data_IF_225114951323
#
_entry.id   IF_225114951323
#
_cell.length_a   1.000
_cell.length_b   1.000
_cell.length_c   1.000
_cell.angle_alpha   90.00
_cell.angle_beta   90.00
_cell.angle_gamma   90.00
#
_symmetry.space_group_name_H-M   'P 1'
#
loop_
_entity.id
_entity.type
_entity.pdbx_description
1 polymer ?
#
# COMPACT_ATOMS: atom_id res chain seq x y z
N UNK A 1 -28.71 -7.84 9.61
CA UNK A 1 -28.93 -6.25 9.45
C UNK A 1 -27.61 -6.05 8.20
N UNK A 2 -27.90 -5.30 7.12
CA UNK A 2 -26.52 -5.36 6.01
C UNK A 2 -25.60 -4.29 6.64
N UNK A 3 -24.37 -4.83 6.33
CA UNK A 3 -23.10 -4.12 6.99
C UNK A 3 -23.26 -2.51 6.17
N UNK A 4 -22.83 -1.26 6.63
CA UNK A 4 -22.73 -0.36 5.77
C UNK A 4 -22.25 -0.27 4.96
N UNK A 5 -22.21 -0.40 3.08
CA UNK A 5 -21.56 -0.25 2.26
C UNK A 5 -20.33 0.68 2.51
N UNK A 6 -19.31 0.47 2.60
CA UNK A 6 -17.61 1.29 2.70
C UNK A 6 -18.21 1.87 1.48
N UNK A 7 -18.23 3.41 2.29
CA UNK A 7 -18.35 4.76 1.32
C UNK A 7 -17.58 5.74 1.12
N UNK A 8 -16.32 5.06 1.23
CA UNK A 8 -15.13 5.26 0.42
C UNK A 8 -14.83 4.93 -0.86
N UNK A 9 -14.51 5.51 -1.61
CA UNK A 9 -14.14 5.23 -2.86
C UNK A 9 -12.95 4.66 -2.78
N UNK A 10 -12.97 3.16 -3.11
CA UNK A 10 -11.45 2.65 -3.38
C UNK A 10 -11.57 2.83 -5.12
N UNK A 11 -10.56 3.14 -5.23
CA UNK A 11 -9.48 3.12 -6.62
C UNK A 11 -8.55 1.83 -6.93
N UNK A 12 -8.46 0.91 -7.88
CA UNK A 12 -7.28 -0.07 -8.23
C UNK A 12 -6.35 0.64 -8.70
N UNK A 13 -4.97 0.39 -8.22
CA UNK A 13 -3.63 1.01 -8.62
C UNK A 13 -3.06 -0.27 -9.32
N UNK A 14 -2.75 -0.44 -10.61
CA UNK A 14 -1.98 -1.39 -11.21
C UNK A 14 -0.16 -1.23 -11.23
N UNK A 15 0.73 -1.54 -10.39
CA UNK A 15 2.53 -0.82 -10.45
C UNK A 15 3.15 -2.31 -11.38
N UNK A 16 3.48 -1.91 -12.31
CA UNK A 16 5.10 -3.30 -13.15
C UNK A 16 6.22 -2.92 -12.38
N UNK A 17 6.83 -3.83 -11.25
CA UNK A 17 7.61 -3.67 -10.76
C UNK A 17 8.70 -5.27 -11.00
N UNK A 18 10.08 -5.03 -10.14
CA UNK A 18 11.13 -6.25 -10.46
C UNK A 18 10.49 -7.06 -9.90
N UNK A 19 10.78 -8.36 -10.12
CA UNK A 19 10.82 -9.60 -8.93
C UNK A 19 11.10 -9.98 -7.77
N UNK A 20 12.12 -8.60 -7.43
CA UNK A 20 12.82 -8.94 -6.34
C UNK A 20 12.39 -7.89 -5.76
N UNK A 21 11.55 -6.87 -6.17
CA UNK A 21 10.40 -6.05 -5.10
C UNK A 21 9.02 -6.76 -4.66
N UNK A 22 8.89 -7.65 -5.45
CA UNK A 22 7.21 -8.52 -6.00
C UNK A 22 7.95 -9.51 -4.45
N UNK A 23 8.96 -10.05 -4.49
CA UNK A 23 9.50 -11.11 -3.41
C UNK A 23 9.49 -10.44 -1.70
N UNK A 24 10.09 -9.08 -1.80
CA UNK A 24 10.92 -8.44 -0.79
C UNK A 24 8.95 -8.21 -0.08
N UNK A 25 8.28 -7.75 -0.87
CA UNK A 25 6.76 -7.37 -0.91
C UNK A 25 5.92 -8.75 0.50
N UNK A 26 6.30 -9.76 -0.27
CA UNK A 26 5.51 -11.46 0.38
C UNK A 26 6.79 -11.84 1.49
N UNK A 27 8.01 -11.36 1.50
CA UNK A 27 8.40 -11.46 3.08
C UNK A 27 7.74 -10.56 4.08
N UNK A 28 7.77 -9.40 3.39
CA UNK A 28 7.11 -8.19 4.48
C UNK A 28 5.71 -8.94 4.92
N UNK A 29 4.59 -9.04 4.24
CA UNK A 29 3.34 -9.73 4.60
C UNK A 29 3.83 -10.94 5.40
N UNK A 30 4.80 -11.69 5.08
CA UNK A 30 4.97 -12.89 5.63
C UNK A 30 5.31 -12.67 7.50
N UNK A 31 6.16 -11.38 7.17
CA UNK A 31 6.70 -11.06 8.96
C UNK A 31 5.11 -10.53 9.72
N UNK A 32 4.27 -10.30 9.03
CA UNK A 32 2.86 -10.24 9.61
C UNK A 32 2.56 -8.28 10.30
N UNK A 33 3.81 -7.63 9.75
CA UNK A 33 3.50 -6.09 9.87
C UNK A 33 2.51 -5.45 9.31
N UNK A 34 2.58 -5.89 8.02
CA UNK A 34 1.52 -4.60 6.81
C UNK A 34 0.24 -4.93 6.59
N UNK A 35 -0.13 -6.81 6.34
CA UNK A 35 -1.29 -6.61 5.61
C UNK A 35 -1.48 -8.36 5.54
N UNK A 36 -2.28 -8.52 4.72
CA UNK A 36 -2.85 -10.18 4.62
C UNK A 36 -2.43 -10.76 3.69
N UNK A 37 -1.91 -9.95 2.52
CA UNK A 37 -1.26 -10.03 1.11
C UNK A 37 -0.33 -9.01 0.67
N UNK A 38 0.47 -9.18 -0.10
CA UNK A 38 1.16 -8.06 -0.94
C UNK A 38 0.80 -6.56 -1.63
N UNK A 39 -0.52 -7.20 -1.54
CA UNK A 39 -0.87 -5.76 -2.29
C UNK A 39 -1.02 -4.91 -0.94
N UNK A 40 -1.91 -5.37 0.04
CA UNK A 40 -1.93 -4.82 1.68
C UNK A 40 -0.88 -4.31 1.53
N UNK A 41 0.28 -5.14 1.94
CA UNK A 41 1.65 -4.28 2.61
C UNK A 41 2.07 -3.24 1.53
N UNK A 42 2.16 -3.41 -0.16
CA UNK A 42 2.12 -2.66 -1.07
C UNK A 42 1.14 -1.22 -0.77
N UNK A 43 0.21 -0.87 -0.51
CA UNK A 43 -0.85 -0.02 0.00
C UNK A 43 -0.15 0.52 1.16
N UNK A 44 -0.06 -0.40 1.99
CA UNK A 44 0.55 0.91 3.54
C UNK A 44 2.17 1.10 3.76
N UNK A 45 2.83 0.41 2.66
CA UNK A 45 4.71 1.42 2.54
C UNK A 45 4.33 2.57 1.60
N UNK A 46 3.66 2.35 0.84
CA UNK A 46 3.00 3.51 -0.43
C UNK A 46 2.37 4.75 0.89
N UNK A 47 1.36 4.57 1.40
CA UNK A 47 1.07 5.80 2.47
C UNK A 47 2.35 6.20 3.55
N UNK A 48 2.96 5.34 4.02
CA UNK A 48 4.09 6.14 4.76
C UNK A 48 4.96 6.59 4.15
N UNK A 49 5.18 6.24 2.29
CA UNK A 49 6.50 6.98 1.86
C UNK A 49 5.59 8.37 1.20
N UNK A 50 4.48 8.30 0.87
CA UNK A 50 3.86 9.40 0.47
C UNK A 50 3.65 9.93 1.38
N UNK A 51 3.58 10.29 3.06
CA UNK A 51 3.29 10.69 4.01
C UNK A 51 4.87 11.58 4.20
N UNK A 52 5.53 11.04 4.11
CA UNK A 52 7.31 11.71 4.24
C UNK A 52 7.30 12.05 3.04
N UNK A 53 6.92 11.83 1.89
CA UNK A 53 7.55 13.15 0.62
C UNK A 53 6.47 14.00 0.89
N UNK A 54 5.48 14.25 1.65
CA UNK A 54 4.67 15.54 2.06
C UNK A 54 5.57 16.22 2.82
N UNK A 55 6.13 15.56 3.79
CA UNK A 55 6.31 16.20 4.86
C UNK A 55 8.05 16.82 4.56
N UNK A 56 7.84 16.38 3.49
CA UNK A 56 9.71 16.59 2.82
C UNK A 56 9.50 17.53 1.78
N UNK A 57 8.15 18.00 1.62
CA UNK A 57 7.52 19.15 0.69
C UNK A 57 8.03 18.65 -1.13
N UNK A 58 8.06 17.23 -1.51
CA UNK A 58 8.41 16.73 -2.19
C UNK A 58 7.41 16.11 -3.44
N UNK A 59 6.09 16.18 -2.70
CA UNK A 59 4.95 16.39 -3.64
C UNK A 59 4.18 17.93 -3.95
N UNK A 60 4.66 17.46 -5.95
CA UNK A 60 3.71 18.94 -6.19
C UNK A 60 2.46 18.30 -6.02
N UNK A 61 1.93 20.23 -5.74
CA UNK A 61 0.42 20.33 -5.76
C UNK A 61 -0.21 19.84 -7.18
#
# INVERSE_FOLDING_TARGET
MARPKNTLDTVQVTISTTPQVKEILERLTSSGLYGKNAADTAHALLKERIRELMEKGHVPD
#
